data_IF_420632429562
#
_entry.id   IF_420632429562
#
_cell.length_a   1.000
_cell.length_b   1.000
_cell.length_c   1.000
_cell.angle_alpha   90.00
_cell.angle_beta   90.00
_cell.angle_gamma   90.00
#
_symmetry.space_group_name_H-M   'P 1'
#
loop_
_entity.id
_entity.type
_entity.pdbx_description
1 polymer ?
#
# COMPACT_ATOMS: atom_id res chain seq x y z
N UNK A 1 -31.01 29.88 16.83
CA UNK A 1 -30.23 28.30 16.55
C UNK A 1 -31.21 27.30 15.65
N UNK A 2 -31.53 27.02 14.94
CA UNK A 2 -32.31 26.40 14.18
C UNK A 2 -32.40 24.90 14.64
N UNK A 3 -32.93 24.07 15.11
CA UNK A 3 -32.96 22.45 15.33
C UNK A 3 -31.82 22.19 14.47
N UNK A 4 -31.25 20.97 14.72
CA UNK A 4 -30.72 20.39 13.74
C UNK A 4 -30.20 18.80 14.24
N UNK A 5 -29.59 18.33 13.36
CA UNK A 5 -29.41 16.52 13.54
C UNK A 5 -27.79 16.88 13.00
N UNK A 6 -26.87 16.07 13.71
CA UNK A 6 -25.34 15.87 13.21
C UNK A 6 -25.42 14.41 12.95
N UNK A 7 -24.73 13.78 11.92
CA UNK A 7 -24.41 12.30 11.77
C UNK A 7 -23.48 12.09 11.28
N UNK A 8 -22.88 11.12 11.35
CA UNK A 8 -21.51 10.71 10.51
C UNK A 8 -21.99 9.66 9.74
N UNK A 9 -21.55 9.63 8.44
CA UNK A 9 -21.74 8.44 7.14
C UNK A 9 -20.26 7.80 6.83
N UNK A 10 -20.55 6.54 6.88
CA UNK A 10 -19.20 5.72 6.03
C UNK A 10 -19.89 5.13 4.81
N UNK A 11 -18.95 4.99 3.91
CA UNK A 11 -18.93 4.81 2.36
C UNK A 11 -17.73 3.71 2.36
N UNK A 12 -18.06 2.95 1.24
CA UNK A 12 -16.76 2.33 0.74
C UNK A 12 -16.94 1.87 -0.84
N UNK A 13 -16.08 1.51 -1.39
CA UNK A 13 -15.70 0.87 -2.94
C UNK A 13 -14.94 -0.16 -2.81
N UNK A 14 -14.94 -1.46 -3.60
CA UNK A 14 -14.20 -2.09 -4.07
C UNK A 14 -13.41 -1.82 -5.57
N UNK A 15 -12.45 -2.50 -5.50
CA UNK A 15 -12.11 -2.21 -6.84
C UNK A 15 -10.71 -3.23 -7.40
N UNK A 16 -10.35 -3.92 -8.69
CA UNK A 16 -9.91 -4.90 -8.99
C UNK A 16 -8.42 -4.19 -8.39
N UNK A 17 -7.34 -4.82 -8.01
CA UNK A 17 -6.11 -4.27 -8.05
C UNK A 17 -5.67 -4.33 -9.90
N UNK A 18 -4.41 -3.42 -9.80
CA UNK A 18 -4.05 -3.46 -11.41
C UNK A 18 -2.59 -3.48 -11.67
N UNK A 19 -2.22 -2.79 -10.21
CA UNK A 19 -0.92 -3.23 -10.19
C UNK A 19 0.10 -3.78 -8.69
N UNK A 20 0.93 -4.72 -9.18
CA UNK A 20 1.82 -5.24 -8.01
C UNK A 20 2.94 -4.35 -7.83
N UNK A 21 3.00 -4.35 -6.36
CA UNK A 21 3.68 -3.31 -5.47
C UNK A 21 5.19 -4.64 -5.47
N UNK A 22 6.15 -4.09 -5.35
CA UNK A 22 7.28 -5.09 -4.96
C UNK A 22 7.68 -4.42 -4.13
N UNK A 23 8.16 -4.77 -2.23
CA UNK A 23 8.62 -3.64 -2.01
C UNK A 23 10.23 -4.77 -1.41
N UNK A 24 11.79 -4.32 -1.98
CA UNK A 24 12.76 -5.02 -2.43
C UNK A 24 13.58 -4.47 -1.40
N UNK A 25 14.47 -5.13 -0.98
CA UNK A 25 16.03 -4.79 -0.13
C UNK A 25 16.96 -5.42 -0.78
N UNK A 26 17.91 -4.35 -0.92
CA UNK A 26 19.53 -4.85 -1.69
C UNK A 26 20.35 -4.61 0.08
N UNK A 27 21.85 -5.03 0.41
CA UNK A 27 21.70 -5.46 1.33
C UNK A 27 23.58 -5.65 1.23
N UNK A 28 24.21 -5.41 1.34
CA UNK A 28 25.76 -6.12 1.57
C UNK A 28 26.53 -5.70 3.06
N UNK A 29 27.08 -6.60 2.96
CA UNK A 29 28.57 -6.12 4.05
C UNK A 29 30.14 -6.05 3.01
N UNK A 30 30.57 -5.19 4.62
CA UNK A 30 31.89 -4.79 4.29
C UNK A 30 32.48 -4.62 5.43
N UNK A 31 34.02 -4.77 5.56
CA UNK A 31 34.68 -4.47 6.67
C UNK A 31 34.35 -3.03 6.84
N UNK A 32 34.16 -1.83 6.23
CA UNK A 32 34.23 -0.68 6.52
C UNK A 32 32.80 -0.23 5.57
N UNK A 33 32.51 1.11 5.70
CA UNK A 33 31.30 1.71 5.67
C UNK A 33 31.36 1.71 3.91
N UNK A 34 32.64 2.32 3.24
CA UNK A 34 32.63 2.87 1.39
C UNK A 34 32.35 1.03 1.15
N UNK A 35 33.06 -0.14 1.35
CA UNK A 35 32.84 -1.38 0.54
C UNK A 35 31.64 -2.40 1.03
N UNK A 36 30.93 -1.65 2.17
CA UNK A 36 29.56 -1.81 2.18
C UNK A 36 28.43 -1.42 1.09
N UNK A 37 28.85 0.20 1.55
CA UNK A 37 27.83 1.11 -0.05
C UNK A 37 28.18 0.95 -1.19
N UNK A 38 29.92 0.41 -1.75
CA UNK A 38 30.20 -0.07 -2.98
C UNK A 38 29.04 -1.04 -3.66
N UNK A 39 29.61 -2.31 -2.59
CA UNK A 39 28.32 -3.55 -2.94
C UNK A 39 27.19 -3.09 -2.91
N UNK A 40 26.58 -2.62 -2.12
CA UNK A 40 24.84 -2.28 -2.34
C UNK A 40 24.50 -1.18 -3.77
N UNK A 41 25.70 -0.37 -3.65
CA UNK A 41 25.59 0.52 -4.96
C UNK A 41 25.45 0.14 -6.43
N UNK A 42 26.05 -1.21 -6.49
CA UNK A 42 26.21 -1.97 -7.23
C UNK A 42 25.39 -2.93 -7.41
N UNK A 43 24.60 -3.27 -6.79
CA UNK A 43 23.40 -4.30 -6.62
C UNK A 43 22.43 -3.75 -6.96
N UNK A 44 21.92 -2.66 -6.40
CA UNK A 44 21.08 -1.59 -7.25
C UNK A 44 20.91 -0.98 -8.20
N UNK A 45 21.88 -1.06 -9.26
CA UNK A 45 22.32 -0.81 -10.42
C UNK A 45 21.79 -1.88 -11.34
N UNK A 46 22.17 -3.18 -10.78
CA UNK A 46 22.19 -4.21 -11.48
C UNK A 46 20.41 -4.40 -11.42
N UNK A 47 19.35 -4.25 -10.28
CA UNK A 47 18.10 -4.05 -10.05
C UNK A 47 17.56 -3.55 -11.00
N UNK A 48 17.93 -1.92 -10.75
CA UNK A 48 17.55 -0.87 -12.20
C UNK A 48 17.95 -1.16 -13.33
N UNK A 49 18.70 -2.09 -13.25
CA UNK A 49 18.96 -2.67 -15.43
C UNK A 49 17.73 -3.61 -15.49
N UNK A 50 17.62 -4.60 -14.46
CA UNK A 50 16.69 -5.67 -14.94
C UNK A 50 14.97 -4.98 -14.73
N UNK A 51 14.95 -3.89 -13.78
CA UNK A 51 13.52 -3.00 -13.56
C UNK A 51 13.43 -2.30 -15.28
N UNK A 52 14.40 -1.14 -16.22
CA UNK A 52 14.47 -0.79 -16.88
C UNK A 52 13.77 -2.17 -18.71
N UNK A 53 14.73 -3.27 -18.22
CA UNK A 53 14.54 -4.74 -19.21
C UNK A 53 13.21 -5.25 -19.25
N UNK A 54 12.49 -4.86 -17.90
CA UNK A 54 10.96 -5.63 -17.88
C UNK A 54 10.46 -4.18 -17.80
N UNK A 55 10.31 -3.11 -18.35
CA UNK A 55 9.62 -2.46 -18.57
C UNK A 55 8.71 -1.40 -17.48
N UNK A 56 9.89 -1.57 -16.03
CA UNK A 56 9.16 -0.61 -15.21
C UNK A 56 9.46 0.64 -15.38
N UNK A 57 8.90 1.39 -15.33
CA UNK A 57 9.36 3.21 -15.60
C UNK A 57 10.26 3.70 -14.40
N UNK A 58 10.37 4.86 -15.13
CA UNK A 58 11.29 6.17 -13.41
C UNK A 58 10.06 6.33 -12.43
N UNK A 59 8.81 6.45 -13.16
CA UNK A 59 7.37 6.34 -12.26
C UNK A 59 7.05 5.73 -11.15
N UNK A 60 7.65 3.99 -11.83
CA UNK A 60 7.04 3.45 -11.13
C UNK A 60 7.82 2.02 -10.06
N UNK A 61 9.47 3.57 -9.68
CA UNK A 61 10.52 3.40 -9.13
C UNK A 61 10.51 4.13 -7.76
N UNK A 62 10.50 3.69 -6.46
CA UNK A 62 10.98 4.67 -5.41
C UNK A 62 11.54 4.18 -4.93
N UNK A 63 12.97 4.64 -4.22
CA UNK A 63 13.84 4.36 -2.91
C UNK A 63 12.79 4.42 -1.81
N UNK A 64 12.90 3.87 -0.95
CA UNK A 64 11.84 3.75 0.16
C UNK A 64 12.65 4.26 1.93
N UNK A 65 13.61 4.02 1.62
CA UNK A 65 15.37 4.11 2.63
C UNK A 65 16.55 3.71 2.04
N UNK A 66 17.67 4.15 2.55
CA UNK A 66 19.14 3.58 2.30
C UNK A 66 19.56 3.98 4.19
N UNK A 67 20.50 3.09 4.35
CA UNK A 67 21.60 3.01 5.53
C UNK A 67 22.48 2.09 5.73
N UNK A 68 23.10 2.80 6.94
CA UNK A 68 24.30 1.77 6.98
C UNK A 68 23.94 1.07 8.62
N UNK A 69 24.69 0.20 8.69
CA UNK A 69 24.51 -0.21 9.82
C UNK A 69 25.94 -0.94 10.17
N UNK A 70 26.26 -1.04 12.14
CA UNK A 70 27.38 -1.53 12.08
C UNK A 70 27.14 -2.85 12.60
N UNK A 71 27.56 -3.92 11.98
CA UNK A 71 27.68 -4.95 12.46
C UNK A 71 28.53 -5.56 13.70
N UNK A 72 27.85 -5.74 14.98
CA UNK A 72 28.76 -6.07 16.03
C UNK A 72 28.85 -7.63 16.22
N UNK A 73 30.13 -8.34 16.92
CA UNK A 73 30.70 -9.86 16.74
C UNK A 73 29.32 -10.17 18.17
N UNK A 74 29.32 -11.41 18.07
CA UNK A 74 28.47 -12.09 18.78
C UNK A 74 28.19 -12.48 20.32
N UNK A 75 29.29 -11.45 20.74
CA UNK A 75 28.80 -10.67 22.30
C UNK A 75 28.55 -9.52 22.29
N UNK A 76 28.43 -8.64 21.52
CA UNK A 76 27.76 -7.13 21.26
C UNK A 76 29.05 -6.47 21.51
N UNK A 77 30.19 -6.39 21.62
CA UNK A 77 31.10 -5.80 22.16
C UNK A 77 31.82 -4.77 21.33
N UNK A 78 32.05 -5.64 20.33
CA UNK A 78 33.06 -5.39 18.83
C UNK A 78 32.43 -5.00 17.70
N UNK A 79 32.49 -3.85 17.06
CA UNK A 79 32.23 -3.59 15.83
C UNK A 79 32.96 -4.71 14.84
N UNK A 80 32.66 -5.95 13.82
CA UNK A 80 33.33 -6.79 13.02
C UNK A 80 33.29 -5.79 11.60
N UNK A 81 32.33 -5.33 11.42
CA UNK A 81 31.84 -4.49 9.70
C UNK A 81 30.68 -3.82 9.56
N UNK A 82 29.93 -3.92 8.74
CA UNK A 82 29.39 -2.56 8.69
C UNK A 82 28.15 -3.56 7.02
N UNK A 83 27.17 -3.13 7.36
CA UNK A 83 25.70 -3.52 6.15
C UNK A 83 25.19 -2.21 5.33
N UNK A 84 25.53 -1.84 4.23
CA UNK A 84 24.42 -1.01 3.69
C UNK A 84 23.39 -1.56 3.07
N UNK A 85 22.18 -0.96 3.26
CA UNK A 85 20.85 -1.20 2.75
C UNK A 85 20.43 -0.38 1.75
N UNK A 86 19.79 -0.51 0.78
CA UNK A 86 18.60 0.15 -0.08
C UNK A 86 17.27 -0.75 -0.23
N UNK A 87 16.31 0.30 0.30
CA UNK A 87 14.97 -0.37 -0.10
C UNK A 87 14.31 0.27 -1.49
N UNK A 88 13.80 -0.42 -2.04
CA UNK A 88 13.24 0.13 -3.32
C UNK A 88 11.97 -0.37 -3.61
N UNK A 89 11.13 0.77 -3.75
CA UNK A 89 9.77 0.02 -4.42
C UNK A 89 9.44 -0.03 -5.77
N UNK A 90 9.12 -0.95 -6.36
CA UNK A 90 8.73 -1.46 -8.05
C UNK A 90 7.06 -1.66 -7.71
N UNK A 91 6.82 -1.03 -8.61
CA UNK A 91 5.50 -0.84 -9.31
C UNK A 91 5.46 -1.97 -10.41
N UNK A 92 4.68 -2.96 -10.51
CA UNK A 92 4.76 -4.15 -12.05
C UNK A 92 3.20 -4.00 -12.12
N UNK A 93 3.11 -3.28 -13.64
CA UNK A 93 1.92 -3.45 -14.24
C UNK A 93 1.99 -4.75 -15.19
N UNK A 94 2.67 -5.62 -15.29
CA UNK A 94 2.53 -6.50 -15.94
C UNK A 94 2.37 -7.57 -15.06
N UNK A 95 1.04 -8.15 -14.52
CA UNK A 95 1.07 -9.38 -13.34
C UNK A 95 1.36 -10.57 -13.41
N UNK A 96 1.15 -11.02 -14.77
CA UNK A 96 1.85 -12.26 -15.35
C UNK A 96 2.96 -12.90 -15.17
N UNK A 97 3.95 -11.37 -15.06
CA UNK A 97 5.69 -11.66 -15.10
C UNK A 97 6.19 -11.37 -14.22
N UNK A 98 5.70 -11.14 -12.86
CA UNK A 98 6.13 -10.79 -11.45
C UNK A 98 6.93 -11.89 -10.90
N UNK A 99 6.40 -13.00 -11.16
CA UNK A 99 7.62 -14.15 -10.71
C UNK A 99 8.96 -14.18 -11.76
N UNK A 100 8.82 -13.93 -12.87
CA UNK A 100 10.39 -13.19 -13.43
C UNK A 100 11.08 -12.48 -13.12
N UNK A 101 10.27 -11.16 -13.22
CA UNK A 101 10.74 -9.95 -12.64
C UNK A 101 11.64 -10.52 -11.11
N UNK A 102 10.97 -11.06 -10.58
CA UNK A 102 11.75 -11.62 -9.08
C UNK A 102 12.60 -12.70 -8.89
N UNK A 103 12.47 -13.34 -9.99
CA UNK A 103 13.33 -14.29 -10.12
C UNK A 103 14.97 -13.45 -10.90
N UNK A 104 15.06 -12.67 -12.10
CA UNK A 104 15.46 -11.79 -12.81
C UNK A 104 16.51 -11.24 -11.77
N UNK A 105 15.56 -10.23 -10.19
CA UNK A 105 16.26 -9.52 -9.53
C UNK A 105 17.37 -10.39 -8.68
N UNK A 106 16.88 -11.48 -8.12
CA UNK A 106 17.92 -12.42 -7.82
C UNK A 106 18.69 -13.32 -8.30
N UNK A 107 18.35 -13.40 -9.49
CA UNK A 107 19.59 -13.60 -10.68
C UNK A 107 20.89 -12.72 -10.80
N UNK A 108 20.41 -11.38 -10.96
CA UNK A 108 21.25 -10.56 -11.36
C UNK A 108 22.05 -9.47 -9.92
N UNK A 109 21.66 -9.69 -8.39
CA UNK A 109 21.68 -9.28 -7.23
C UNK A 109 22.48 -10.06 -6.65
N UNK A 110 22.29 -11.37 -6.74
CA UNK A 110 22.92 -12.70 -5.98
C UNK A 110 22.00 -12.73 -4.50
N UNK A 111 22.96 -12.54 -3.25
CA UNK A 111 22.59 -12.61 -1.92
C UNK A 111 22.67 -11.33 -1.34
N UNK A 112 22.58 -10.63 -2.37
CA UNK A 112 21.81 -8.83 -1.65
C UNK A 112 20.85 -8.65 -1.92
N UNK A 113 19.92 -9.43 -2.62
CA UNK A 113 18.58 -9.51 -2.72
C UNK A 113 18.03 -10.00 -1.57
N UNK A 114 16.86 -8.90 -1.07
CA UNK A 114 16.09 -9.56 0.47
C UNK A 114 14.02 -9.08 -0.68
N UNK A 115 13.66 -9.80 -0.59
CA UNK A 115 11.70 -9.65 -1.21
C UNK A 115 11.10 -9.16 0.55
N UNK A 116 11.00 -7.99 0.65
CA UNK A 116 10.81 -8.24 2.04
C UNK A 116 8.55 -7.72 2.11
N UNK A 117 8.34 -7.87 0.45
CA UNK A 117 6.82 -7.67 0.33
C UNK A 117 6.37 -8.17 -1.10
N UNK A 118 5.25 -8.37 -1.30
CA UNK A 118 4.37 -8.42 -2.71
C UNK A 118 3.19 -7.87 -2.02
N UNK A 119 2.58 -7.01 -2.90
CA UNK A 119 1.17 -6.48 -2.59
C UNK A 119 0.78 -5.87 -3.94
N UNK A 120 -0.78 -6.31 -3.83
CA UNK A 120 -1.95 -5.75 -5.09
C UNK A 120 -2.15 -4.50 -4.47
N UNK A 121 -2.78 -3.33 -5.40
CA UNK A 121 -2.93 -1.85 -5.10
C UNK A 121 -4.22 -1.72 -6.59
N UNK A 122 -4.34 -1.02 -6.28
CA UNK A 122 -5.12 -0.12 -7.74
C UNK A 122 -4.70 0.82 -7.70
N UNK A 123 -3.70 1.08 -8.77
CA UNK A 123 -3.09 2.62 -8.87
C UNK A 123 -3.57 3.72 -8.88
N UNK A 124 -4.64 3.57 -9.59
CA UNK A 124 -5.99 5.60 -9.66
C UNK A 124 -7.16 4.63 -8.68
N UNK A 125 -7.21 5.15 -7.38
CA UNK A 125 -8.52 5.16 -6.76
C UNK A 125 -9.47 6.33 -6.98
N UNK A 126 -8.96 7.19 -7.66
CA UNK A 126 -10.25 8.53 -7.49
C UNK A 126 -11.72 8.10 -7.90
N UNK A 127 -11.59 7.71 -8.81
CA UNK A 127 -13.11 6.79 -9.04
C UNK A 127 -13.59 5.94 -7.82
N UNK A 128 -12.84 5.26 -7.34
CA UNK A 128 -13.12 4.42 -5.92
C UNK A 128 -13.57 5.56 -4.63
N UNK A 129 -12.82 6.24 -4.76
CA UNK A 129 -13.08 7.60 -3.47
C UNK A 129 -14.17 8.29 -4.23
N UNK A 130 -14.37 8.51 -5.06
CA UNK A 130 -15.92 9.29 -5.50
C UNK A 130 -17.07 8.36 -5.34
N UNK A 131 -17.18 6.93 -5.80
CA UNK A 131 -18.19 6.24 -5.40
C UNK A 131 -17.87 5.75 -3.28
N UNK A 132 -17.02 6.18 -3.00
CA UNK A 132 -17.07 5.95 -1.29
C UNK A 132 -17.64 6.95 -1.06
N UNK A 133 -17.39 8.22 -1.33
CA UNK A 133 -17.76 9.28 -0.48
C UNK A 133 -19.32 9.79 -1.23
N UNK A 134 -19.70 9.11 -2.53
CA UNK A 134 -21.48 9.22 -2.49
C UNK A 134 -22.06 8.05 -1.66
N UNK A 135 -21.69 6.89 -1.31
CA UNK A 135 -22.22 5.90 -0.28
C UNK A 135 -21.83 6.47 1.03
N UNK A 136 -21.10 7.41 1.67
CA UNK A 136 -21.08 7.85 2.97
C UNK A 136 -21.71 9.23 2.89
N UNK A 137 -22.05 9.82 1.83
CA UNK A 137 -23.35 10.90 1.93
C UNK A 137 -24.61 10.06 2.04
N UNK A 138 -25.14 8.93 1.32
CA UNK A 138 -26.22 8.54 1.85
C UNK A 138 -26.51 7.48 2.66
N UNK A 139 -24.97 7.20 3.10
CA UNK A 139 -25.61 6.46 4.64
C UNK A 139 -25.82 7.51 5.41
N UNK A 140 -25.01 8.52 5.62
CA UNK A 140 -25.40 9.73 6.57
C UNK A 140 -27.15 10.55 6.32
N UNK A 141 -27.32 10.46 5.33
CA UNK A 141 -28.64 10.90 5.28
C UNK A 141 -29.80 10.01 5.70
N UNK A 142 -29.55 8.50 5.25
CA UNK A 142 -30.44 7.39 6.02
C UNK A 142 -30.85 7.66 7.22
N UNK A 143 -29.05 7.29 7.93
CA UNK A 143 -29.20 7.80 9.72
C UNK A 143 -30.15 8.98 10.27
N UNK A 144 -29.75 9.99 9.39
CA UNK A 144 -30.66 11.56 9.47
C UNK A 144 -31.96 11.29 9.71
N UNK A 145 -32.59 10.76 8.33
CA UNK A 145 -33.69 10.33 8.15
C UNK A 145 -34.33 9.38 9.42
N UNK A 146 -33.64 8.44 9.86
CA UNK A 146 -33.92 7.89 10.82
C UNK A 146 -33.93 8.50 12.40
N UNK A 147 -33.47 8.57 12.29
CA UNK A 147 -33.31 9.82 13.64
C UNK A 147 -34.31 10.93 13.54
N UNK A 148 -34.54 11.78 12.56
CA UNK A 148 -35.02 12.44 12.70
C UNK A 148 -36.92 11.93 12.99
N UNK A 149 -37.39 10.70 12.62
CA UNK A 149 -38.39 10.03 12.41
C UNK A 149 -38.87 10.02 13.87
N UNK A 150 -37.28 9.23 14.52
CA UNK A 150 -37.36 8.80 16.38
C UNK A 150 -37.84 10.36 17.11
N UNK A 151 -36.97 11.44 16.73
CA UNK A 151 -37.74 12.51 17.02
C UNK A 151 -38.86 13.39 16.92
N UNK A 152 -39.63 12.60 16.09
CA UNK A 152 -41.10 12.93 16.13
C UNK A 152 -40.60 15.02 14.63
N UNK A 153 -39.89 14.47 14.15
CA UNK A 153 -39.42 15.48 13.11
C UNK A 153 -39.09 15.20 11.75
N UNK A 154 -39.72 15.82 10.81
CA UNK A 154 -39.12 16.00 9.70
C UNK A 154 -37.74 16.42 9.49
N UNK A 155 -36.94 15.22 8.25
CA UNK A 155 -35.59 15.97 7.87
C UNK A 155 -35.38 17.08 6.99
N UNK A 156 -35.08 18.09 6.86
CA UNK A 156 -34.63 19.43 6.60
C UNK A 156 -33.27 19.19 5.38
N UNK A 157 -32.79 20.45 5.05
CA UNK A 157 -31.62 20.97 4.25
C UNK A 157 -30.96 20.40 4.76
N UNK A 158 -29.32 20.24 3.82
CA UNK A 158 -27.89 19.79 4.19
C UNK A 158 -27.40 21.01 4.59
N UNK A 159 -27.09 21.52 6.07
CA UNK A 159 -26.74 22.73 6.67
C UNK A 159 -25.17 23.00 6.62
N UNK A 160 -24.62 21.84 6.62
CA UNK A 160 -23.04 21.93 6.83
C UNK A 160 -22.71 20.08 6.30
N UNK A 161 -21.54 20.27 5.43
CA UNK A 161 -20.53 18.88 4.67
C UNK A 161 -19.47 18.88 5.55
N UNK A 162 -18.79 17.89 5.98
CA UNK A 162 -17.11 17.59 5.92
C UNK A 162 -16.77 16.51 5.75
N UNK A 163 -15.78 16.43 5.24
CA UNK A 163 -15.24 14.94 5.34
C UNK A 163 -14.66 14.66 6.62
N UNK A 164 -15.00 13.59 7.26
CA UNK A 164 -14.55 13.25 8.66
C UNK A 164 -13.29 12.39 8.46
N UNK A 165 -11.95 12.79 8.52
CA UNK A 165 -10.87 11.88 8.60
C UNK A 165 -10.06 12.21 6.88
N UNK A 166 -8.88 12.05 6.79
CA UNK A 166 -8.15 11.98 5.81
C UNK A 166 -8.54 10.04 4.93
N UNK A 167 -8.95 10.25 3.90
CA UNK A 167 -9.43 9.21 2.85
C UNK A 167 -8.31 8.30 4.08
N UNK A 168 -8.90 6.74 4.11
CA UNK A 168 -7.42 5.43 4.42
C UNK A 168 -7.20 5.42 3.50
N UNK A 169 -5.65 5.24 3.61
CA UNK A 169 -5.12 4.28 2.24
C UNK A 169 -6.12 3.01 2.02
N UNK A 170 -5.79 2.51 1.10
CA UNK A 170 -6.66 1.13 0.72
C UNK A 170 -6.44 -0.02 1.36
N UNK A 171 -6.56 -0.71 2.46
CA UNK A 171 -6.50 -1.72 3.43
C UNK A 171 -7.01 -3.39 2.41
N UNK A 172 -6.16 -3.62 2.21
CA UNK A 172 -6.07 -5.16 2.04
C UNK A 172 -6.72 -5.95 2.98
N UNK A 173 -8.36 -6.74 2.28
CA UNK A 173 -8.93 -7.38 3.80
C UNK A 173 -7.91 -9.01 3.43
N UNK A 174 -7.24 -9.32 4.81
CA UNK A 174 -6.64 -10.57 4.53
C UNK A 174 -7.71 -11.58 4.36
N UNK A 175 -7.98 -12.17 3.17
CA UNK A 175 -8.33 -14.04 2.87
C UNK A 175 -7.42 -14.67 3.46
N UNK A 176 -7.43 -15.20 4.83
CA UNK A 176 -7.04 -16.58 5.16
C UNK A 176 -7.48 -17.71 4.16
N UNK A 177 -7.17 -18.13 2.72
CA UNK A 177 -7.16 -19.18 1.97
C UNK A 177 -6.18 -19.90 2.63
N UNK A 178 -6.77 -21.24 2.23
CA UNK A 178 -5.36 -22.72 2.60
C UNK A 178 -5.30 -22.96 1.50
N UNK A 179 -3.77 -23.30 2.66
CA UNK A 179 -2.50 -23.56 2.23
C UNK A 179 -2.62 -24.72 0.76
N UNK A 180 -2.96 -24.76 -0.32
CA UNK A 180 -2.98 -25.63 -1.64
C UNK A 180 -1.54 -25.74 -1.78
N UNK A 181 -0.96 -27.32 -2.44
CA UNK A 181 0.01 -27.69 -2.73
C UNK A 181 1.13 -27.11 -3.61
N UNK A 182 2.20 -26.66 -3.39
CA UNK A 182 3.61 -26.01 -3.82
C UNK A 182 3.65 -26.63 -5.31
N UNK A 183 3.26 -26.67 -6.57
CA UNK A 183 4.00 -26.97 -7.70
C UNK A 183 5.08 -25.94 -8.05
N UNK A 184 6.43 -26.43 -8.56
CA UNK A 184 7.49 -25.98 -8.27
C UNK A 184 7.29 -24.79 -9.55
N UNK A 185 7.41 -24.06 -9.82
CA UNK A 185 8.14 -23.01 -10.81
C UNK A 185 7.35 -21.58 -10.89
N UNK A 186 6.36 -20.72 -10.32
CA UNK A 186 6.38 -19.35 -10.26
C UNK A 186 5.42 -19.15 -8.70
N UNK A 187 5.72 -18.23 -8.02
CA UNK A 187 5.03 -17.57 -6.83
C UNK A 187 3.77 -17.11 -7.56
N UNK A 188 2.62 -18.16 -7.37
CA UNK A 188 1.39 -17.14 -7.76
C UNK A 188 0.53 -15.98 -6.76
N UNK A 189 0.23 -14.63 -7.24
CA UNK A 189 0.18 -13.68 -6.70
C UNK A 189 -1.34 -14.05 -6.65
N UNK A 190 -2.31 -13.74 -5.88
CA UNK A 190 -3.35 -14.01 -6.02
C UNK A 190 -4.30 -12.31 -5.73
N UNK A 191 -5.24 -12.17 -6.71
CA UNK A 191 -5.73 -10.57 -6.60
C UNK A 191 -6.86 -10.54 -5.63
N UNK A 192 -6.94 -9.90 -3.97
CA UNK A 192 -8.22 -10.31 -3.89
C UNK A 192 -8.14 -8.75 -4.11
N UNK A 193 -9.68 -8.41 -4.04
CA UNK A 193 -10.47 -6.59 -3.71
C UNK A 193 -9.66 -5.71 -2.72
N UNK A 194 -8.96 -4.65 -3.45
CA UNK A 194 -8.72 -3.47 -2.45
C UNK A 194 -10.16 -2.82 -2.74
N UNK A 195 -10.09 -2.87 -1.04
CA UNK A 195 -11.48 -1.55 -0.73
C UNK A 195 -11.05 -0.12 -0.67
N UNK A 196 -11.10 0.95 -0.49
CA UNK A 196 -11.54 2.23 -0.82
C UNK A 196 -12.49 3.08 0.11
N UNK A 197 -12.65 3.10 1.12
CA UNK A 197 -13.31 3.64 2.41
C UNK A 197 -13.00 5.65 2.51
N UNK A 198 -14.44 6.10 2.67
CA UNK A 198 -14.53 7.71 2.93
C UNK A 198 -15.84 7.66 4.28
N UNK A 199 -15.65 8.94 4.99
CA UNK A 199 -16.29 9.27 6.00
C UNK A 199 -17.04 10.86 5.67
N UNK A 200 -17.77 11.06 6.12
CA UNK A 200 -18.40 12.27 6.23
C UNK A 200 -19.48 13.06 7.33
N UNK A 201 -19.07 13.97 7.87
CA UNK A 201 -19.96 14.47 9.09
C UNK A 201 -20.85 15.41 8.47
N UNK A 202 -21.88 15.04 8.14
CA UNK A 202 -23.35 16.24 7.81
C UNK A 202 -24.16 16.90 9.46
N UNK A 203 -24.77 17.71 8.32
CA UNK A 203 -25.34 18.47 9.06
C UNK A 203 -26.95 18.79 9.03
N UNK A 204 -27.91 18.21 9.51
CA UNK A 204 -29.24 18.61 8.37
C UNK A 204 -30.10 19.19 9.52
N UNK A 205 -30.86 20.08 9.14
CA UNK A 205 -32.18 20.60 9.75
C UNK A 205 -33.45 20.07 9.70
N UNK A 206 -33.96 20.09 11.22
CA UNK A 206 -34.86 19.80 11.14
C UNK A 206 -36.13 20.73 11.30
N UNK A 207 -37.43 20.03 10.84
CA UNK A 207 -38.69 20.63 10.33
C UNK A 207 -39.90 20.17 11.50
#
# INVERSE_FOLDING_TARGET
>A
MGEHIDVIGSGMSAGTPDVVVLDTRFSCDGRDVATALEGCTAAVTAALAVANERGITEADRQSTGIGVNQRWDGTGQKVVGYTAYHLLRLAVRDREHVGDIISDLARSTGNAFGLDSVSLKVADTTALLTQARAAAFEDARAKALEYAGHAGRELGEVLRVQEAGGAMAPSPKAYRTAMAEMSAGSMPVEGGESTVTASVAVRFGLR
#
